data_IF_043809214313
#
_entry.id   IF_043809214313
#
_cell.length_a   1.000
_cell.length_b   1.000
_cell.length_c   1.000
_cell.angle_alpha   90.00
_cell.angle_beta   90.00
_cell.angle_gamma   90.00
#
_symmetry.space_group_name_H-M   'P 1'
#
loop_
_entity.id
_entity.type
_entity.pdbx_description
1 polymer ?
#
# COMPACT_ATOMS: atom_id res chain seq x y z
N UNK A 1 -1.33 -17.17 13.10
CA UNK A 1 -1.85 -16.57 11.01
C UNK A 1 -1.39 -15.64 11.49
N UNK A 2 -0.17 -14.81 10.86
CA UNK A 2 0.41 -13.34 10.93
C UNK A 2 -0.32 -12.53 10.48
N UNK A 3 -0.80 -11.09 11.23
CA UNK A 3 -1.92 -10.59 10.46
C UNK A 3 -1.13 -9.63 9.42
N UNK A 4 -1.71 -9.31 8.52
CA UNK A 4 -0.82 -8.08 7.58
C UNK A 4 -2.42 -6.91 7.73
N UNK A 5 -1.55 -5.84 7.79
CA UNK A 5 -2.03 -4.79 7.46
C UNK A 5 -1.78 -3.38 6.62
N UNK A 6 -2.81 -2.80 5.66
CA UNK A 6 -2.78 -2.38 4.39
C UNK A 6 -2.78 -0.86 5.63
N UNK A 7 -1.77 -0.28 5.24
CA UNK A 7 -1.89 1.58 5.39
C UNK A 7 -1.25 2.52 4.56
N UNK A 8 -2.65 3.16 3.95
CA UNK A 8 -2.69 4.30 2.99
C UNK A 8 -2.56 5.27 3.74
N UNK A 9 -1.23 6.24 2.70
CA UNK A 9 -1.00 7.50 3.25
C UNK A 9 -1.50 8.68 2.53
N UNK A 10 -1.89 9.89 2.65
CA UNK A 10 -1.72 10.58 1.87
C UNK A 10 -0.73 11.58 1.72
N UNK A 11 0.16 12.37 0.52
CA UNK A 11 1.02 13.12 0.20
C UNK A 11 0.98 14.06 -0.74
N UNK A 12 1.48 14.75 -0.72
CA UNK A 12 1.48 16.10 -1.91
C UNK A 12 2.91 15.91 -2.24
N UNK A 13 2.63 15.41 -3.82
CA UNK A 13 3.63 14.74 -4.58
C UNK A 13 5.00 16.33 -4.73
N UNK A 14 5.80 16.02 -4.18
CA UNK A 14 6.76 17.30 -4.53
C UNK A 14 7.31 17.56 -6.17
N UNK A 15 7.01 17.09 -6.81
CA UNK A 15 7.70 17.17 -8.44
C UNK A 15 6.19 17.83 -9.01
N UNK A 16 4.96 17.64 -8.90
CA UNK A 16 3.70 17.97 -9.39
C UNK A 16 2.84 18.72 -8.60
N UNK A 17 3.08 18.72 -7.48
CA UNK A 17 2.27 19.74 -6.39
C UNK A 17 0.60 19.06 -6.23
N UNK A 18 0.27 18.14 -6.92
CA UNK A 18 -0.90 17.00 -6.53
C UNK A 18 -0.49 16.15 -5.59
N UNK A 19 -2.31 15.96 -5.17
CA UNK A 19 -2.60 15.19 -3.86
C UNK A 19 -1.91 13.59 -4.85
N UNK A 20 -0.90 12.81 -3.86
CA UNK A 20 -0.56 11.39 -4.42
C UNK A 20 -0.98 10.62 -3.46
N UNK A 21 -1.49 9.48 -3.42
CA UNK A 21 -1.60 8.50 -2.13
C UNK A 21 -0.47 7.38 -2.57
N UNK A 22 -0.07 7.14 -0.96
CA UNK A 22 0.84 5.62 -0.81
C UNK A 22 0.61 4.59 -0.33
N UNK A 23 1.12 3.55 -0.14
CA UNK A 23 0.59 2.08 0.95
C UNK A 23 2.01 1.39 1.76
N UNK A 24 1.69 0.98 2.37
CA UNK A 24 2.69 0.59 3.25
C UNK A 24 1.83 -1.04 3.31
N UNK A 25 2.58 -1.99 3.41
CA UNK A 25 2.18 -3.32 4.03
C UNK A 25 3.06 -3.60 5.09
N UNK A 26 2.58 -3.88 6.08
CA UNK A 26 3.03 -4.41 7.51
C UNK A 26 2.42 -6.30 7.86
N UNK A 27 3.50 -6.53 8.47
CA UNK A 27 3.12 -7.74 9.20
C UNK A 27 3.94 -8.09 10.51
N UNK A 28 2.80 -8.57 11.28
CA UNK A 28 3.79 -8.89 13.03
C UNK A 28 3.48 -7.46 13.32
N UNK A 29 3.49 -6.36 13.12
CA UNK A 29 4.13 -5.19 13.49
C UNK A 29 5.28 -4.67 12.92
N UNK A 30 5.72 -5.12 12.39
CA UNK A 30 6.87 -4.71 11.19
C UNK A 30 6.23 -4.74 10.05
N UNK A 31 7.12 -2.96 9.56
CA UNK A 31 6.86 -2.56 8.17
C UNK A 31 7.61 -3.62 7.16
N UNK A 32 6.85 -4.18 5.88
CA UNK A 32 7.87 -5.15 5.47
C UNK A 32 7.69 -4.54 3.84
N UNK A 33 6.79 -3.82 3.73
CA UNK A 33 6.78 -2.93 2.29
C UNK A 33 6.73 -1.55 2.53
N UNK A 34 7.29 -0.34 1.92
CA UNK A 34 7.66 0.31 2.29
C UNK A 34 6.67 1.22 1.15
N UNK A 35 6.56 3.15 1.07
CA UNK A 35 5.61 3.86 0.17
C UNK A 35 6.16 3.86 -0.70
N UNK A 36 8.02 3.79 -0.79
CA UNK A 36 8.63 4.35 -1.81
C UNK A 36 9.03 3.34 -2.81
N UNK A 37 8.86 1.94 -2.38
CA UNK A 37 8.80 0.65 -2.87
C UNK A 37 7.29 0.28 -4.15
N UNK A 38 6.03 0.99 -3.05
CA UNK A 38 4.99 0.80 -3.43
C UNK A 38 4.63 1.82 -4.76
N UNK A 39 3.38 1.36 -5.81
CA UNK A 39 3.56 2.46 -6.75
C UNK A 39 1.96 3.71 -6.18
N UNK A 40 2.29 5.13 -6.36
CA UNK A 40 2.01 6.23 -6.17
C UNK A 40 0.55 5.87 -7.23
N UNK A 41 -0.87 6.45 -6.59
CA UNK A 41 -1.53 6.88 -7.51
C UNK A 41 -2.15 8.45 -7.12
N UNK A 42 -3.39 8.57 -7.88
CA UNK A 42 -4.21 9.71 -7.92
C UNK A 42 -5.74 9.73 -6.69
N UNK A 43 -5.73 8.11 -6.22
CA UNK A 43 -6.46 7.90 -5.21
C UNK A 43 -6.27 6.70 -4.11
N UNK A 44 -7.08 6.73 -3.14
CA UNK A 44 -6.67 5.23 -2.26
C UNK A 44 -7.07 4.55 -2.73
N UNK A 45 -7.64 3.92 -3.42
CA UNK A 45 -8.85 3.14 -3.48
C UNK A 45 -7.61 2.36 -4.30
N UNK A 46 -6.91 2.89 -5.68
CA UNK A 46 -6.19 2.83 -6.43
C UNK A 46 -4.79 1.99 -6.01
N UNK A 47 -4.79 2.78 -4.75
CA UNK A 47 -3.36 2.38 -3.88
C UNK A 47 -3.71 0.79 -3.14
N UNK A 48 -4.78 1.00 -2.58
CA UNK A 48 -5.24 -0.83 -2.14
C UNK A 48 -5.42 -1.67 -3.01
N UNK A 49 -6.09 -1.46 -4.49
CA UNK A 49 -6.33 -2.54 -5.03
C UNK A 49 -4.94 -2.85 -5.55
N UNK A 50 -3.63 -1.63 -5.55
CA UNK A 50 -2.32 -2.06 -6.05
C UNK A 50 -1.48 -2.92 -5.09
N UNK A 51 -1.89 -2.29 -3.84
CA UNK A 51 -1.13 -3.27 -2.51
C UNK A 51 -1.60 -4.64 -2.42
N UNK A 52 -3.06 -4.81 -2.72
CA UNK A 52 -3.77 -6.03 -2.61
C UNK A 52 -3.14 -6.85 -3.47
N UNK A 53 -3.21 -6.30 -5.15
CA UNK A 53 -2.61 -6.94 -5.97
C UNK A 53 -1.06 -7.92 -5.81
N UNK A 54 -0.61 -6.77 -5.08
CA UNK A 54 1.26 -7.00 -4.64
C UNK A 54 1.25 -8.09 -3.91
N UNK A 55 0.42 -8.38 -3.01
CA UNK A 55 0.03 -9.43 -1.93
C UNK A 55 -0.57 -11.12 -2.75
N UNK A 56 -1.22 -10.89 -3.10
CA UNK A 56 -1.56 -12.06 -4.11
C UNK A 56 -0.51 -12.13 -5.29
N UNK A 57 0.02 -11.56 -6.01
CA UNK A 57 1.13 -12.11 -6.64
C UNK A 57 2.39 -12.70 -5.49
N UNK A 58 2.56 -12.58 -4.46
CA UNK A 58 3.83 -12.65 -3.84
C UNK A 58 2.67 -13.93 -2.77
N UNK A 59 1.67 -14.85 -3.21
CA UNK A 59 0.95 -16.11 -2.57
C UNK A 59 0.25 -15.39 -1.52
N UNK A 60 0.37 -14.04 -0.67
CA UNK A 60 -0.32 -13.37 0.72
C UNK A 60 -2.05 -13.47 -0.06
N UNK A 61 -2.68 -14.53 0.33
CA UNK A 61 -4.41 -14.25 0.31
C UNK A 61 -4.67 -13.59 1.61
N UNK A 62 -5.30 -12.53 1.14
CA UNK A 62 -6.14 -11.54 2.39
C UNK A 62 -7.51 -12.51 2.76
N UNK A 63 -7.94 -12.78 3.28
CA UNK A 63 -9.25 -12.72 3.99
C UNK A 63 -10.71 -11.64 3.96
N UNK A 64 -10.24 -10.44 4.16
CA UNK A 64 -10.86 -9.34 4.05
C UNK A 64 -9.35 -8.24 3.93
N UNK A 65 -10.22 -7.26 2.94
CA UNK A 65 -9.39 -6.28 2.80
C UNK A 65 -10.19 -4.56 2.76
#
# INVERSE_FOLDING_TARGET
MGEYEIRIKREVGNATGRIEWTGEIWHNGGCICRSDALLRADTAVKVAELVVNYLAKNGVELEDY
#
